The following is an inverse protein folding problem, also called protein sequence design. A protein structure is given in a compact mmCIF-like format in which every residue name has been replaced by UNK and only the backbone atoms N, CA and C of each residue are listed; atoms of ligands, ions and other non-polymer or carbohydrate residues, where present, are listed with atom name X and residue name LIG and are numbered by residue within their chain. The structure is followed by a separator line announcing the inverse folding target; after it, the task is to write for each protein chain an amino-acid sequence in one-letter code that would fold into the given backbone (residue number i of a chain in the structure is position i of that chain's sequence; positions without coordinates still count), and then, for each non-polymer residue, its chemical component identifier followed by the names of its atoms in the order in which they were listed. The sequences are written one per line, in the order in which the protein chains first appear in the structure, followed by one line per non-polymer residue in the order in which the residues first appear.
data_IF_445221741344
#
_entry.id   IF_445221741344
#
_cell.length_a   1.000
_cell.length_b   1.000
_cell.length_c   1.000
_cell.angle_alpha   90.00
_cell.angle_beta   90.00
_cell.angle_gamma   90.00
#
_symmetry.space_group_name_H-M   'P 1'
#
loop_
_entity.id
_entity.type
_entity.pdbx_description
1 polymer ?
#
# COMPACT_ATOMS: atom_id res chain seq x y z
N UNK A 1 107.95 52.22 33.50
CA UNK A 1 106.53 51.12 34.19
C UNK A 1 105.35 51.09 33.05
N UNK A 2 105.34 50.52 31.89
CA UNK A 2 104.30 50.05 30.70
C UNK A 2 103.39 49.56 31.26
N UNK A 3 102.63 50.02 31.02
CA UNK A 3 100.64 49.87 31.12
C UNK A 3 100.48 47.98 30.86
N UNK A 4 99.53 47.12 31.64
CA UNK A 4 99.14 46.02 31.64
C UNK A 4 97.68 45.67 30.71
N UNK A 5 97.66 46.69 29.83
CA UNK A 5 95.93 46.48 29.00
C UNK A 5 96.12 45.68 27.44
N UNK A 6 97.20 45.45 27.07
CA UNK A 6 96.94 44.69 25.88
C UNK A 6 96.74 43.25 26.06
N UNK A 7 97.19 42.09 27.10
CA UNK A 7 96.60 41.06 27.26
C UNK A 7 95.56 41.06 27.42
N UNK A 8 94.24 41.84 27.98
CA UNK A 8 93.06 41.11 28.39
C UNK A 8 92.16 41.75 27.16
N UNK A 9 92.19 42.30 25.63
CA UNK A 9 91.81 42.34 24.98
C UNK A 9 91.87 41.44 23.90
N UNK A 10 92.67 40.72 23.91
CA UNK A 10 93.61 39.83 22.58
C UNK A 10 92.87 38.25 23.39
N UNK A 11 92.55 38.25 24.45
CA UNK A 11 92.05 37.30 25.27
C UNK A 11 90.20 36.99 25.32
N UNK A 12 89.59 38.23 25.04
CA UNK A 12 88.47 38.51 25.30
C UNK A 12 87.83 38.05 24.00
N UNK A 13 88.25 38.52 22.75
CA UNK A 13 88.00 38.11 21.45
C UNK A 13 88.28 37.18 20.73
N UNK A 14 89.08 35.80 21.22
CA UNK A 14 89.17 34.86 21.33
C UNK A 14 88.30 34.02 21.79
N UNK A 15 87.72 34.45 23.35
CA UNK A 15 86.63 33.20 23.52
C UNK A 15 85.11 33.75 23.15
N UNK A 16 84.74 35.11 22.29
CA UNK A 16 83.71 35.53 21.95
C UNK A 16 83.51 34.37 20.68
N UNK A 17 84.90 34.43 19.76
CA UNK A 17 84.71 34.16 18.19
C UNK A 17 84.47 32.24 18.43
N UNK A 18 84.88 31.89 19.47
CA UNK A 18 84.54 30.29 20.06
C UNK A 18 83.27 29.82 20.65
N UNK A 19 82.47 30.68 21.44
CA UNK A 19 81.80 30.71 22.02
C UNK A 19 80.52 30.97 20.69
N UNK A 20 80.86 32.03 19.76
CA UNK A 20 79.86 32.36 18.92
C UNK A 20 79.90 30.59 17.88
N UNK A 21 80.99 30.63 17.52
CA UNK A 21 81.44 29.18 16.14
C UNK A 21 80.39 27.46 17.40
N UNK A 22 80.31 27.73 18.73
CA UNK A 22 79.83 26.55 19.36
C UNK A 22 78.27 26.73 19.42
N UNK A 23 78.02 27.85 19.50
CA UNK A 23 76.45 28.28 19.20
C UNK A 23 75.92 28.30 17.73
N UNK A 24 76.88 28.56 16.95
CA UNK A 24 75.95 28.26 15.86
C UNK A 24 75.88 26.94 15.43
N UNK A 25 77.47 26.18 15.38
CA UNK A 25 77.74 24.35 15.64
C UNK A 25 75.84 23.52 16.20
N UNK A 26 75.60 24.20 17.35
CA UNK A 26 75.12 23.26 18.17
C UNK A 26 73.63 23.52 17.34
N UNK A 27 73.44 25.00 17.22
CA UNK A 27 71.86 25.15 16.86
C UNK A 27 71.90 24.48 15.16
N UNK A 28 73.10 24.21 14.15
CA UNK A 28 72.82 23.47 13.02
C UNK A 28 72.74 22.01 13.45
N UNK A 29 73.14 21.78 14.17
CA UNK A 29 73.26 20.61 14.77
C UNK A 29 71.33 20.20 15.32
N UNK A 30 71.28 20.87 16.09
CA UNK A 30 69.55 20.99 16.13
C UNK A 30 68.99 21.11 14.94
N UNK A 31 68.89 21.89 14.69
CA UNK A 31 68.36 22.38 12.90
C UNK A 31 68.01 20.76 11.75
N UNK A 32 69.44 20.20 11.80
CA UNK A 32 69.67 18.86 11.09
C UNK A 32 69.12 18.14 12.16
N UNK A 33 69.01 17.82 13.00
CA UNK A 33 68.10 16.90 13.81
C UNK A 33 66.54 16.88 14.02
N UNK A 34 66.02 17.93 13.91
CA UNK A 34 64.72 18.50 13.28
C UNK A 34 64.18 18.26 12.00
N UNK A 35 65.17 18.47 10.61
CA UNK A 35 64.98 18.26 9.72
C UNK A 35 64.84 16.33 9.18
N UNK A 36 66.20 15.54 10.04
CA UNK A 36 66.07 14.55 9.97
C UNK A 36 64.72 13.55 10.44
N UNK A 37 64.44 14.18 11.85
CA UNK A 37 63.17 14.06 12.19
C UNK A 37 61.50 14.20 11.46
N UNK A 38 61.89 15.44 10.88
CA UNK A 38 60.39 15.62 9.91
C UNK A 38 60.87 14.63 8.61
N UNK A 39 61.87 14.38 8.10
CA UNK A 39 62.01 13.44 7.12
C UNK A 39 61.38 11.87 8.00
N UNK A 40 61.95 11.53 8.97
CA UNK A 40 61.40 10.16 9.59
C UNK A 40 59.85 10.08 9.36
N UNK A 41 59.68 11.25 9.99
CA UNK A 41 58.13 10.93 10.21
C UNK A 41 57.51 11.19 9.01
N UNK A 42 57.60 11.70 8.20
CA UNK A 42 56.95 11.93 6.14
C UNK A 42 57.19 10.34 6.21
N UNK A 43 58.23 9.58 6.04
CA UNK A 43 58.47 8.44 5.93
C UNK A 43 57.60 7.67 6.81
N UNK A 44 57.37 7.55 7.68
CA UNK A 44 56.98 6.74 8.75
C UNK A 44 54.98 7.07 8.08
N UNK A 45 54.92 8.50 8.23
CA UNK A 45 53.23 8.51 7.63
C UNK A 45 53.22 8.42 5.80
N UNK A 46 54.29 8.05 5.08
CA UNK A 46 53.89 7.64 3.86
C UNK A 46 53.91 6.12 3.58
N UNK A 47 54.33 5.73 4.78
CA UNK A 47 54.47 3.63 5.01
C UNK A 47 52.99 3.11 5.32
N UNK A 48 52.22 3.67 5.74
CA UNK A 48 50.92 3.56 6.45
C UNK A 48 49.53 3.40 4.60
N UNK A 49 50.44 3.24 3.32
CA UNK A 49 49.49 2.80 3.05
C UNK A 49 48.98 1.32 3.13
N UNK A 50 48.94 0.48 4.01
CA UNK A 50 47.77 -0.88 4.02
C UNK A 50 46.54 -0.58 3.39
N UNK A 51 46.97 -1.10 1.97
CA UNK A 51 45.87 -1.22 1.35
C UNK A 51 45.02 -2.92 1.83
N UNK A 52 43.96 -2.52 2.85
CA UNK A 52 43.20 -3.41 2.89
C UNK A 52 42.77 -3.00 2.00
N UNK A 53 43.38 -4.38 0.82
CA UNK A 53 42.41 -5.47 0.04
C UNK A 53 41.01 -5.97 0.61
N UNK A 54 40.35 -5.38 0.91
CA UNK A 54 38.53 -5.19 1.36
C UNK A 54 38.04 -6.51 0.14
N UNK A 55 38.32 -7.95 -0.06
CA UNK A 55 37.65 -8.51 -0.92
C UNK A 55 36.12 -7.67 -1.38
N UNK A 56 35.83 -6.91 -2.19
CA UNK A 56 34.12 -6.54 -2.49
C UNK A 56 33.65 -7.60 -3.28
N UNK A 57 33.21 -8.95 -1.68
CA UNK A 57 32.65 -9.95 -2.23
C UNK A 57 31.00 -9.02 -2.86
N UNK A 58 31.15 -8.93 -4.20
CA UNK A 58 29.17 -9.00 -4.59
C UNK A 58 29.15 -10.64 -4.55
N UNK A 59 27.97 -10.82 -3.32
CA UNK A 59 27.29 -11.81 -3.38
C UNK A 59 26.03 -11.40 -4.20
N UNK A 60 26.55 -11.56 -5.38
CA UNK A 60 25.04 -11.68 -6.85
C UNK A 60 24.19 -12.58 -5.48
N UNK A 61 23.75 -12.73 -4.86
CA UNK A 61 22.97 -13.23 -4.74
C UNK A 61 21.96 -13.20 -6.57
N UNK A 62 22.37 -14.29 -6.97
CA UNK A 62 20.92 -15.13 -7.93
C UNK A 62 20.25 -15.52 -6.51
N UNK A 63 19.31 -13.93 -6.08
CA UNK A 63 17.85 -14.48 -6.43
C UNK A 63 17.76 -15.04 -7.49
N UNK A 64 17.69 -16.65 -7.57
CA UNK A 64 16.92 -17.69 -8.10
C UNK A 64 15.25 -16.21 -8.03
N UNK A 65 15.12 -15.38 -9.19
CA UNK A 65 13.99 -14.55 -9.27
C UNK A 65 13.06 -15.29 -8.98
N UNK A 66 12.20 -16.01 -8.11
CA UNK A 66 11.54 -16.57 -7.41
C UNK A 66 10.24 -16.21 -8.65
N UNK A 67 10.16 -16.49 -9.70
CA UNK A 67 9.15 -16.07 -10.51
C UNK A 67 8.01 -16.34 -9.52
N UNK A 68 7.52 -14.88 -9.00
CA UNK A 68 6.10 -14.99 -7.82
C UNK A 68 5.22 -15.66 -8.96
N UNK A 69 4.45 -16.54 -8.16
CA UNK A 69 3.49 -17.49 -9.12
C UNK A 69 2.32 -16.00 -9.51
N UNK A 70 2.83 -15.27 -8.82
CA UNK A 70 1.20 -13.98 -9.02
C UNK A 70 1.49 -12.93 -10.06
N UNK A 71 0.82 -12.67 -11.09
CA UNK A 71 0.92 -12.07 -11.56
C UNK A 71 1.11 -10.30 -10.72
N UNK A 72 1.97 -9.88 -11.54
CA UNK A 72 2.77 -9.00 -10.60
C UNK A 72 1.86 -7.43 -11.51
N UNK A 73 1.10 -7.47 -12.69
CA UNK A 73 0.23 -6.63 -12.80
C UNK A 73 -1.36 -6.54 -12.32
N UNK A 74 -1.50 -7.37 -11.45
CA UNK A 74 -2.60 -7.07 -10.84
C UNK A 74 -2.64 -7.23 -9.35
N UNK A 75 -3.37 -6.09 -8.63
CA UNK A 75 -2.83 -6.15 -6.97
C UNK A 75 -3.84 -5.90 -6.14
N UNK A 76 -4.23 -6.14 -5.31
CA UNK A 76 -5.65 -5.62 -3.90
C UNK A 76 -5.11 -4.95 -2.95
N UNK A 77 -5.14 -3.71 -2.45
CA UNK A 77 -4.84 -2.66 -2.02
C UNK A 77 -5.65 -2.75 -0.69
N UNK A 78 -5.50 -2.88 0.99
CA UNK A 78 -6.30 -2.44 1.98
C UNK A 78 -5.32 -1.19 2.47
N UNK A 79 -6.15 -0.29 2.98
CA UNK A 79 -5.38 0.68 3.94
C UNK A 79 -5.88 1.14 4.96
N UNK A 80 -5.12 0.62 6.10
CA UNK A 80 -6.17 0.78 7.61
C UNK A 80 -4.75 0.86 8.66
N UNK A 81 -5.07 2.21 9.15
CA UNK A 81 -4.17 2.69 10.21
C UNK A 81 -4.30 2.03 11.81
N UNK A 82 -5.31 1.77 12.23
CA UNK A 82 -6.47 1.08 12.94
C UNK A 82 -5.76 -0.28 13.28
N UNK A 83 -5.59 -0.89 14.75
CA UNK A 83 -5.27 -1.90 14.78
C UNK A 83 -6.62 -2.78 14.92
N UNK A 84 -7.91 -2.93 13.54
CA UNK A 84 -8.66 -3.61 14.33
C UNK A 84 -8.99 -5.11 14.13
N UNK A 85 -9.57 -5.88 15.10
CA UNK A 85 -9.89 -7.39 15.18
C UNK A 85 -10.09 -7.83 13.52
N UNK A 86 -10.78 -6.90 12.64
CA UNK A 86 -11.27 -7.80 11.91
C UNK A 86 -10.16 -7.53 10.22
N UNK A 87 -8.97 -7.19 10.69
CA UNK A 87 -8.25 -7.05 9.30
C UNK A 87 -7.64 -8.44 8.84
N UNK A 88 -7.26 -9.28 9.98
CA UNK A 88 -7.13 -10.73 9.48
C UNK A 88 -7.98 -11.72 8.78
N UNK A 89 -8.84 -11.53 9.16
CA UNK A 89 -10.05 -12.58 8.33
C UNK A 89 -10.91 -11.88 7.26
N UNK A 90 -11.07 -10.31 7.71
CA UNK A 90 -11.29 -9.57 6.09
C UNK A 90 -10.22 -9.83 4.74
N UNK A 91 -8.72 -9.81 5.55
CA UNK A 91 -7.17 -10.24 4.19
C UNK A 91 -7.77 -11.41 3.91
N UNK A 92 -7.62 -12.51 4.80
CA UNK A 92 -8.12 -14.07 4.27
C UNK A 92 -9.01 -14.05 3.24
N UNK A 93 -10.41 -13.72 3.95
CA UNK A 93 -11.81 -13.63 3.08
C UNK A 93 -11.58 -13.37 1.97
N UNK A 94 -10.79 -11.55 1.37
CA UNK A 94 -10.86 -11.59 -0.09
C UNK A 94 -9.61 -12.26 -0.51
N UNK A 95 -8.41 -12.55 0.07
CA UNK A 95 -7.26 -13.68 -0.57
C UNK A 95 -8.12 -14.64 -1.16
N UNK A 96 -9.25 -15.46 -0.15
CA UNK A 96 -10.15 -16.45 -0.92
C UNK A 96 -10.92 -16.61 -2.27
N UNK A 97 -11.32 -15.51 -2.20
CA UNK A 97 -12.58 -15.22 -3.44
C UNK A 97 -12.08 -14.30 -4.23
N UNK A 98 -10.95 -13.20 -4.52
CA UNK A 98 -10.49 -12.68 -5.58
C UNK A 98 -9.63 -14.10 -5.98
N UNK A 99 -9.56 -13.54 -7.67
CA UNK A 99 -9.23 -14.65 -8.62
C UNK A 99 -7.72 -14.95 -8.25
N UNK A 100 -6.96 -16.31 -8.19
CA UNK A 100 -6.21 -16.30 -7.61
C UNK A 100 -4.87 -15.94 -8.39
N UNK A 101 -4.87 -15.08 -8.93
CA UNK A 101 -3.50 -14.76 -9.64
C UNK A 101 -3.35 -13.22 -9.24
N UNK A 102 -4.17 -12.40 -8.46
CA UNK A 102 -3.95 -11.41 -7.96
C UNK A 102 -2.87 -11.42 -6.45
N UNK A 103 -2.04 -10.43 -6.48
CA UNK A 103 -1.37 -9.72 -5.31
C UNK A 103 -1.96 -8.84 -4.75
N UNK A 104 -1.56 -9.31 -3.01
CA UNK A 104 -1.79 -8.69 -1.38
C UNK A 104 -1.18 -7.29 -1.45
N UNK A 105 -1.84 -6.58 -1.06
CA UNK A 105 -0.71 -5.43 -0.06
C UNK A 105 -1.80 -4.86 0.39
N UNK A 106 -1.28 -4.97 1.71
CA UNK A 106 -1.74 -4.43 3.40
C UNK A 106 -0.71 -3.02 3.68
N UNK A 107 -1.52 -2.05 3.89
CA UNK A 107 -0.57 -0.84 3.92
C UNK A 107 -1.42 -0.36 5.62
N UNK A 108 -0.56 0.27 6.76
CA UNK A 108 -0.90 0.26 7.95
C UNK A 108 0.10 1.02 8.56
N UNK A 109 -0.33 1.76 10.39
CA UNK A 109 0.81 2.07 11.04
C UNK A 109 1.44 0.74 11.65
N UNK A 110 2.50 0.82 12.30
CA UNK A 110 3.67 -0.38 12.81
C UNK A 110 2.52 -1.13 13.76
N UNK A 111 1.39 -0.35 14.59
CA UNK A 111 0.49 -1.39 15.16
C UNK A 111 -0.57 -2.20 14.60
N UNK A 112 -0.56 -1.52 13.29
CA UNK A 112 -1.80 -2.00 12.73
C UNK A 112 -1.68 -3.11 12.19
N UNK A 113 -0.07 -3.31 11.50
CA UNK A 113 0.73 -4.03 10.94
C UNK A 113 1.12 -5.16 11.74
N UNK A 114 1.49 -4.79 12.96
CA UNK A 114 1.81 -5.81 14.32
C UNK A 114 0.55 -6.39 14.37
N UNK A 115 -0.95 -5.57 14.67
CA UNK A 115 -1.91 -6.58 14.78
C UNK A 115 -2.23 -7.52 13.72
N UNK A 116 -1.85 -7.46 12.31
CA UNK A 116 -2.72 -8.32 11.46
C UNK A 116 -1.46 -9.29 11.40
N UNK A 117 -0.39 -8.97 11.23
CA UNK A 117 0.78 -10.29 11.57
C UNK A 117 1.05 -10.96 12.92
N UNK A 118 -0.18 -10.96 13.76
CA UNK A 118 -0.05 -11.99 14.87
C UNK A 118 -0.98 -13.31 14.24
N UNK A 119 -1.81 -13.33 13.40
CA UNK A 119 -2.18 -14.50 12.62
C UNK A 119 -1.06 -15.39 11.85
N UNK A 120 -1.21 -16.42 12.17
CA UNK A 120 -0.24 -17.53 11.30
C UNK A 120 -1.10 -17.76 9.99
N UNK A 121 -2.38 -17.40 10.04
CA UNK A 121 -2.94 -17.71 8.27
C UNK A 121 -2.17 -16.48 7.74
N UNK A 122 -1.98 -15.24 8.08
CA UNK A 122 -1.51 -14.16 7.58
C UNK A 122 0.02 -14.31 7.21
N UNK A 123 0.74 -14.99 7.57
CA UNK A 123 2.10 -15.32 8.05
C UNK A 123 2.41 -15.96 6.59
N UNK A 124 1.40 -16.87 6.83
CA UNK A 124 1.87 -17.71 5.80
C UNK A 124 1.36 -17.31 4.50
N UNK A 125 0.53 -16.52 4.45
CA UNK A 125 -0.09 -15.74 3.26
C UNK A 125 1.58 -14.90 2.63
N UNK A 126 1.89 -14.40 3.73
CA UNK A 126 3.31 -13.39 3.33
C UNK A 126 4.08 -14.33 2.66
N UNK A 127 4.56 -15.26 3.76
CA UNK A 127 5.77 -16.51 3.62
C UNK A 127 5.60 -17.20 2.08
N UNK A 128 4.61 -17.15 1.37
CA UNK A 128 4.47 -17.53 -0.01
C UNK A 128 4.16 -16.46 -0.84
N UNK A 129 4.47 -15.36 -0.27
CA UNK A 129 4.50 -14.31 -1.63
C UNK A 129 3.10 -13.49 -1.99
N UNK A 130 2.25 -14.06 -1.59
CA UNK A 130 0.75 -13.46 -1.69
C UNK A 130 0.19 -12.38 -1.36
N UNK A 131 0.49 -12.39 -0.59
CA UNK A 131 0.72 -10.48 0.55
C UNK A 131 1.98 -10.15 1.11
N UNK A 132 2.04 -8.24 0.72
CA UNK A 132 2.89 -7.70 1.36
C UNK A 132 2.09 -7.35 2.43
N UNK A 133 3.08 -7.01 3.47
CA UNK A 133 2.40 -6.04 4.56
C UNK A 133 3.64 -5.07 4.49
N UNK A 134 3.10 -3.64 4.33
CA UNK A 134 3.85 -2.08 4.04
C UNK A 134 3.77 -1.64 5.27
N UNK A 135 4.30 -0.30 5.53
CA UNK A 135 3.56 0.62 6.53
C UNK A 135 3.39 2.08 5.23
N UNK A 136 2.20 2.54 6.00
CA UNK A 136 2.12 3.99 5.66
C UNK A 136 3.35 4.71 5.97
N UNK A 137 3.78 5.65 4.95
CA UNK A 137 4.75 6.67 5.02
C UNK A 137 4.45 7.59 6.41
N UNK A 138 5.83 7.91 6.94
CA UNK A 138 5.94 8.74 8.50
C UNK A 138 5.00 10.19 8.22
N UNK A 139 4.99 10.74 6.99
CA UNK A 139 4.64 11.87 6.65
C UNK A 139 3.28 12.00 5.76
N UNK A 140 2.16 10.74 6.10
CA UNK A 140 1.05 10.36 5.43
C UNK A 140 0.29 10.31 6.67
N UNK A 141 -0.81 10.67 6.64
CA UNK A 141 -1.68 10.49 7.81
C UNK A 141 -3.19 9.35 6.72
N UNK A 142 -3.77 8.65 7.14
CA UNK A 142 -5.74 8.03 6.83
C UNK A 142 -6.20 7.87 7.49
N UNK A 143 -6.35 8.82 8.32
CA UNK A 143 -7.20 8.76 9.55
C UNK A 143 -8.51 9.48 9.51
N UNK A 144 -8.62 9.96 8.66
CA UNK A 144 -10.04 10.92 8.07
C UNK A 144 -10.33 10.80 6.24
N UNK A 145 -11.06 11.03 6.17
CA UNK A 145 -11.88 11.00 4.78
C UNK A 145 -10.75 12.09 3.69
N UNK A 146 -10.18 12.88 4.08
CA UNK A 146 -9.43 14.08 3.44
C UNK A 146 -8.18 13.33 3.14
N UNK A 147 -7.45 13.13 4.47
CA UNK A 147 -6.25 12.83 4.61
C UNK A 147 -6.34 10.85 3.81
N UNK A 148 -6.73 10.23 3.94
CA UNK A 148 -7.06 9.07 2.71
C UNK A 148 -7.75 9.80 1.35
N UNK A 149 -7.90 10.49 0.81
CA UNK A 149 -8.24 10.97 -0.49
C UNK A 149 -6.62 11.58 -0.87
N UNK A 150 -6.09 12.36 0.10
CA UNK A 150 -4.83 12.91 -0.45
C UNK A 150 -4.12 11.98 -0.42
N UNK A 151 -3.77 10.89 -0.05
CA UNK A 151 -3.14 9.46 0.01
C UNK A 151 -3.11 9.20 -1.30
N UNK A 152 -4.56 8.37 -1.53
CA UNK A 152 -5.16 7.71 -2.59
C UNK A 152 -5.11 8.70 -4.30
N UNK A 153 -4.46 10.36 -4.01
CA UNK A 153 -4.34 10.60 -5.19
C UNK A 153 -2.43 11.35 -5.05
N UNK A 154 -2.21 10.48 -4.40
CA UNK A 154 -0.23 10.54 -4.44
C UNK A 154 -0.01 9.86 -5.52
N UNK A 155 1.09 10.65 -6.49
CA UNK A 155 1.72 9.87 -7.47
C UNK A 155 2.88 8.79 -6.94
N UNK A 156 3.35 9.10 -6.13
CA UNK A 156 4.06 8.25 -5.17
C UNK A 156 3.27 6.85 -4.72
N UNK A 157 2.30 6.77 -4.74
CA UNK A 157 1.60 5.24 -4.61
C UNK A 157 1.51 4.56 -5.37
N UNK A 158 1.08 5.69 -6.75
CA UNK A 158 1.18 4.38 -8.06
C UNK A 158 2.24 4.39 -8.80
N UNK A 159 3.06 5.25 -8.92
CA UNK A 159 4.72 4.67 -9.66
C UNK A 159 5.84 4.59 -8.66
N UNK A 160 5.54 4.77 -7.42
CA UNK A 160 6.70 3.77 -6.57
C UNK A 160 6.48 2.69 -6.06
N UNK A 161 4.92 2.52 -5.46
CA UNK A 161 4.48 1.69 -4.41
C UNK A 161 3.88 0.21 -5.85
N UNK A 162 2.91 0.85 -6.53
CA UNK A 162 2.11 0.06 -7.22
C UNK A 162 2.59 -0.57 -8.15
N UNK A 163 3.77 0.31 -8.88
CA UNK A 163 4.82 -0.66 -10.00
C UNK A 163 4.94 -1.99 -10.01
N UNK A 164 4.63 -2.91 -11.17
CA UNK A 164 4.30 -2.63 -11.94
C UNK A 164 2.87 -3.10 -12.47
N UNK A 165 2.24 -3.24 -11.22
CA UNK A 165 0.66 -3.18 -11.49
C UNK A 165 0.16 -2.57 -12.43
N UNK A 166 -1.17 -3.14 -13.43
CA UNK A 166 -1.87 -2.41 -13.80
C UNK A 166 -3.59 -2.34 -13.91
N UNK A 167 -3.73 -3.70 -12.55
CA UNK A 167 -5.25 -3.11 -11.92
C UNK A 167 -4.52 -3.27 -10.67
N UNK A 168 -5.72 -2.22 -10.17
CA UNK A 168 -5.69 -1.59 -8.62
C UNK A 168 -7.25 -2.75 -7.70
N UNK A 169 -7.06 -3.21 -7.18
CA UNK A 169 -8.48 -3.50 -6.50
C UNK A 169 -8.33 -2.69 -5.30
N UNK A 170 -9.17 -1.64 -5.09
CA UNK A 170 -8.88 -1.13 -3.59
C UNK A 170 -9.82 -1.34 -2.67
N UNK A 171 -10.05 -1.71 -1.31
CA UNK A 171 -11.29 -2.31 -0.55
C UNK A 171 -10.75 -1.58 0.46
N UNK A 172 -12.10 -1.50 1.34
CA UNK A 172 -12.12 -0.93 2.65
C UNK A 172 -12.64 -1.69 3.94
N UNK A 173 -12.23 -1.68 5.06
CA UNK A 173 -12.48 -2.40 6.72
C UNK A 173 -14.48 -2.89 6.20
N UNK A 174 -15.07 -1.57 5.69
CA UNK A 174 -16.67 -1.95 5.37
C UNK A 174 -17.23 -2.13 4.27
N UNK A 175 -15.96 -2.91 3.72
CA UNK A 175 -16.45 -3.93 2.43
C UNK A 175 -16.24 -5.63 2.52
N UNK A 176 -17.43 -5.77 1.10
CA UNK A 176 -17.36 -7.08 0.85
C UNK A 176 -17.34 -7.96 -0.17
N UNK A 177 -16.69 -8.90 -0.68
CA UNK A 177 -16.94 -9.32 -1.74
C UNK A 177 -17.39 -10.43 -1.19
N UNK A 178 -18.36 -11.43 -2.14
CA UNK A 178 -19.23 -12.56 -1.95
C UNK A 178 -19.27 -13.34 -2.23
N UNK A 179 -19.08 -14.56 -1.22
CA UNK A 179 -18.25 -16.08 -2.07
C UNK A 179 -19.34 -16.66 -3.18
N UNK A 180 -21.01 -16.61 -2.67
CA UNK A 180 -21.58 -17.14 -3.75
C UNK A 180 -21.77 -16.22 -5.14
N UNK A 181 -21.04 -15.03 -5.40
CA UNK A 181 -21.37 -14.51 -6.78
C UNK A 181 -21.16 -15.00 -8.35
N UNK A 182 -21.74 -15.32 -8.65
CA UNK A 182 -21.16 -15.76 -10.14
C UNK A 182 -20.37 -14.81 -10.99
N UNK A 183 -20.22 -13.41 -10.26
CA UNK A 183 -19.22 -12.52 -11.00
C UNK A 183 -17.84 -12.91 -10.85
N UNK A 184 -16.87 -12.60 -11.78
CA UNK A 184 -15.86 -12.44 -11.57
C UNK A 184 -15.20 -11.15 -11.79
N UNK A 185 -14.64 -10.76 -11.06
CA UNK A 185 -13.42 -9.59 -10.75
C UNK A 185 -12.89 -9.33 -12.06
N UNK A 186 -12.37 -10.39 -12.99
CA UNK A 186 -11.33 -10.23 -13.75
C UNK A 186 -12.80 -9.67 -15.06
N UNK A 187 -13.77 -10.04 -14.74
CA UNK A 187 -14.65 -9.53 -15.77
C UNK A 187 -14.83 -7.90 -16.00
N UNK A 188 -14.08 -7.09 -15.04
CA UNK A 188 -14.64 -5.28 -14.93
C UNK A 188 -13.48 -5.57 -15.14
N UNK A 189 -11.85 -5.94 -16.18
CA UNK A 189 -11.09 -5.48 -16.29
C UNK A 189 -10.73 -4.74 -17.46
N UNK A 190 -11.88 -4.40 -17.78
CA UNK A 190 -12.38 -3.55 -19.44
C UNK A 190 -12.29 -2.08 -19.26
N UNK A 191 -12.73 -1.64 -17.96
CA UNK A 191 -13.33 -0.37 -16.88
C UNK A 191 -11.87 0.32 -16.47
N UNK A 192 -11.43 1.23 -16.58
CA UNK A 192 -10.70 2.31 -15.99
C UNK A 192 -10.71 2.54 -14.55
N UNK A 193 -11.83 2.68 -14.14
CA UNK A 193 -13.08 2.66 -13.08
C UNK A 193 -14.38 2.38 -12.64
N UNK A 194 -13.82 1.09 -12.00
CA UNK A 194 -15.62 0.56 -11.45
C UNK A 194 -15.99 0.96 -10.19
N UNK A 195 -16.76 1.43 -9.03
CA UNK A 195 -17.12 1.32 -7.57
C UNK A 195 -18.79 1.38 -7.74
N UNK A 196 -18.82 1.31 -6.26
CA UNK A 196 -20.43 1.22 -6.35
C UNK A 196 -21.21 2.48 -6.86
N UNK A 197 -22.56 2.73 -7.22
CA UNK A 197 -22.78 3.73 -7.83
C UNK A 197 -23.61 4.64 -6.84
N UNK A 198 -23.18 6.11 -7.08
CA UNK A 198 -24.18 6.97 -6.45
C UNK A 198 -25.36 7.18 -6.85
N UNK A 199 -25.59 7.09 -8.42
CA UNK A 199 -26.72 6.80 -9.30
C UNK A 199 -27.04 5.88 -10.07
N UNK A 200 -27.74 5.24 -9.98
CA UNK A 200 -27.54 4.04 -11.02
C UNK A 200 -28.15 4.14 -12.57
N UNK A 201 -28.18 5.52 -12.87
CA UNK A 201 -28.67 6.62 -14.16
C UNK A 201 -27.21 7.11 -14.80
N UNK A 202 -26.46 6.64 -13.94
CA UNK A 202 -24.70 7.82 -13.97
C UNK A 202 -24.01 6.90 -15.03
N UNK A 203 -23.59 8.22 -15.55
CA UNK A 203 -22.28 7.55 -17.00
C UNK A 203 -21.15 7.24 -16.58
N UNK A 204 -20.40 7.46 -15.42
CA UNK A 204 -19.54 7.39 -14.72
C UNK A 204 -19.64 6.89 -13.04
N UNK A 205 -18.54 7.26 -12.47
CA UNK A 205 -18.42 7.49 -10.86
C UNK A 205 -19.04 6.39 -10.14
N UNK A 206 -18.84 5.99 -8.44
CA UNK A 206 -19.25 5.31 -8.00
C UNK A 206 -18.32 5.48 -6.92
N UNK A 207 -18.30 4.61 -5.59
CA UNK A 207 -17.86 4.88 -4.35
C UNK A 207 -16.44 4.30 -4.13
N UNK A 208 -15.34 4.69 -3.92
CA UNK A 208 -13.89 4.06 -3.78
C UNK A 208 -13.70 3.14 -2.88
N UNK A 209 -14.52 2.76 -1.95
CA UNK A 209 -14.10 2.16 -0.87
C UNK A 209 -14.35 0.52 -1.06
N UNK A 210 -14.97 0.09 -2.34
CA UNK A 210 -14.70 -1.20 -2.99
C UNK A 210 -14.92 -0.77 -4.41
N UNK A 211 -13.35 -0.73 -4.83
CA UNK A 211 -13.41 -0.18 -6.65
C UNK A 211 -12.16 -1.05 -6.91
N UNK A 212 -12.96 -1.20 -8.36
CA UNK A 212 -11.31 -1.68 -9.53
C UNK A 212 -10.94 -0.11 -10.11
N UNK A 213 -9.81 0.07 -10.66
CA UNK A 213 -8.98 0.75 -11.12
C UNK A 213 -7.97 0.91 -11.85
N UNK A 214 -7.63 1.69 -12.78
CA UNK A 214 -6.33 1.23 -13.59
C UNK A 214 -5.13 2.23 -13.40
N UNK A 215 -4.10 1.22 -13.11
CA UNK A 215 -2.96 2.43 -12.47
C UNK A 215 -2.22 3.50 -13.76
N UNK A 216 -1.94 2.77 -14.77
CA UNK A 216 -2.00 3.83 -16.17
C UNK A 216 -2.18 4.59 -16.24
N UNK A 217 -3.74 4.31 -16.10
CA UNK A 217 -4.87 5.75 -16.43
C UNK A 217 -4.68 7.01 -15.50
N UNK A 218 -4.78 6.79 -14.51
CA UNK A 218 -4.35 7.26 -13.18
C UNK A 218 -2.86 7.90 -12.62
N UNK A 219 -2.03 7.17 -13.45
CA UNK A 219 -0.66 7.86 -13.39
C UNK A 219 -0.59 8.76 -14.16
N UNK A 220 -1.00 8.74 -15.49
CA UNK A 220 -1.35 9.93 -16.71
C UNK A 220 -1.90 11.04 -16.36
N UNK A 221 -3.33 10.77 -15.69
CA UNK A 221 -3.80 11.88 -14.62
C UNK A 221 -2.83 12.71 -14.27
N UNK A 222 -2.39 11.76 -12.34
CA UNK A 222 -1.52 12.70 -11.67
C UNK A 222 -0.30 13.45 -11.96
N UNK A 223 0.06 12.96 -13.42
CA UNK A 223 1.00 13.74 -14.18
C UNK A 223 0.62 14.75 -14.49
N UNK A 224 -0.60 14.80 -15.07
CA UNK A 224 -0.99 16.09 -15.97
C UNK A 224 -1.69 17.17 -14.93
N UNK A 225 -2.36 16.65 -13.59
CA UNK A 225 -3.69 17.24 -13.04
C UNK A 225 -2.90 17.17 -11.58
N UNK A 226 -3.82 17.98 -10.66
CA UNK A 226 -3.61 17.88 -9.30
C UNK A 226 -5.12 17.67 -8.53
N UNK A 227 -5.63 16.91 -7.41
CA UNK A 227 -6.86 17.38 -6.63
C UNK A 227 -6.32 18.41 -5.83
N UNK A 228 -7.09 19.51 -5.74
CA UNK A 228 -6.98 20.34 -4.58
C UNK A 228 -7.70 19.85 -3.59
N UNK A 229 -6.47 20.34 -2.45
CA UNK A 229 -6.62 20.14 -0.84
C UNK A 229 -8.22 20.39 -0.56
N UNK A 230 -8.76 19.78 0.55
CA UNK A 230 -9.85 19.82 1.01
C UNK A 230 -11.11 20.08 -0.08
N UNK A 231 -11.14 19.80 -1.03
CA UNK A 231 -11.75 20.04 -2.09
C UNK A 231 -12.70 17.99 -2.13
N UNK A 232 -13.69 18.28 -3.36
CA UNK A 232 -14.18 16.75 -3.56
C UNK A 232 -13.20 15.70 -3.15
N UNK A 233 -13.89 14.27 -2.54
CA UNK A 233 -13.50 12.90 -2.45
C UNK A 233 -12.54 12.81 -3.90
N UNK A 234 -12.24 11.71 -3.28
CA UNK A 234 -10.67 10.88 -4.32
C UNK A 234 -11.11 10.32 -5.47
N UNK A 235 -12.56 9.28 -5.38
CA UNK A 235 -13.02 8.87 -6.03
C UNK A 235 -14.00 9.86 -6.81
N UNK A 236 -14.43 10.95 -6.47
CA UNK A 236 -15.06 11.55 -7.32
C UNK A 236 -14.39 12.56 -7.96
N UNK A 237 -13.38 12.57 -7.90
CA UNK A 237 -12.31 13.74 -8.66
C UNK A 237 -11.37 12.73 -9.44
N UNK A 238 -11.09 11.33 -9.25
CA UNK A 238 -10.36 10.27 -9.50
C UNK A 238 -11.52 9.70 -11.21
N UNK A 239 -12.42 9.13 -10.50
CA UNK A 239 -13.87 8.81 -11.72
C UNK A 239 -14.12 10.30 -12.60
N UNK A 240 -14.09 11.10 -12.61
CA UNK A 240 -14.78 12.31 -13.37
C UNK A 240 -13.23 12.16 -14.00
N UNK A 241 -12.25 12.23 -14.30
CA UNK A 241 -11.56 12.42 -14.69
C UNK A 241 -10.68 11.59 -15.70
N UNK A 242 -11.24 10.02 -15.29
CA UNK A 242 -11.05 9.17 -15.70
C UNK A 242 -12.02 9.03 -17.19
N UNK A 243 -13.30 9.76 -16.41
CA UNK A 243 -14.46 9.58 -17.66
C UNK A 243 -14.07 10.61 -19.11
N UNK A 244 -13.43 11.63 -18.31
CA UNK A 244 -12.63 12.39 -19.63
C UNK A 244 -11.52 12.41 -19.95
N UNK A 245 -10.84 11.45 -19.61
CA UNK A 245 -9.77 11.23 -20.22
C UNK A 245 -9.54 10.64 -21.65
N UNK A 246 -8.76 10.83 -22.43
CA UNK A 246 -8.70 10.51 -24.20
C UNK A 246 -8.69 9.39 -24.23
N UNK A 247 -9.52 8.54 -24.51
CA UNK A 247 -9.79 6.66 -24.80
C UNK A 247 -9.95 6.10 -22.93
N UNK A 248 -10.20 6.98 -22.19
CA UNK A 248 -10.77 6.54 -21.10
C UNK A 248 -12.19 5.27 -21.55
N UNK A 249 -12.55 4.59 -20.47
CA UNK A 249 -13.95 3.38 -20.21
C UNK A 249 -13.95 3.42 -18.66
N UNK A 250 -14.77 4.27 -18.43
CA UNK A 250 -15.32 4.23 -16.67
C UNK A 250 -16.75 3.36 -16.89
N UNK A 251 -17.23 2.39 -15.66
CA UNK A 251 -18.49 1.55 -15.62
C UNK A 251 -19.50 3.10 -15.98
N UNK A 252 -20.72 2.75 -16.32
CA UNK A 252 -22.11 3.30 -15.54
C UNK A 252 -22.23 2.76 -14.62
N UNK A 253 -23.84 3.25 -14.36
CA UNK A 253 -24.57 2.85 -12.97
C UNK A 253 -24.90 1.31 -13.27
N UNK A 254 -25.54 1.07 -14.66
CA UNK A 254 -25.88 -0.45 -14.88
C UNK A 254 -24.77 -1.44 -14.48
N UNK A 255 -23.72 -0.93 -15.03
CA UNK A 255 -22.31 -1.93 -14.58
C UNK A 255 -21.71 -2.01 -13.32
N UNK A 256 -21.80 -0.79 -12.74
CA UNK A 256 -20.87 -0.47 -11.20
C UNK A 256 -22.75 -1.19 -10.40
N UNK A 257 -23.03 -1.09 -11.01
CA UNK A 257 -24.37 -2.54 -9.83
C UNK A 257 -24.25 -3.62 -9.92
N UNK A 258 -23.21 -4.20 -11.35
CA UNK A 258 -23.32 -5.11 -10.97
C UNK A 258 -22.21 -5.80 -10.02
N UNK A 259 -21.17 -4.92 -9.96
CA UNK A 259 -19.79 -5.17 -9.42
C UNK A 259 -20.31 -4.62 -7.61
N UNK A 260 -21.15 -3.46 -7.39
CA UNK A 260 -20.82 -3.53 -5.95
C UNK A 260 -22.23 -2.72 -5.56
N UNK A 261 -23.24 -3.16 -4.44
CA UNK A 261 -24.15 -2.57 -4.07
C UNK A 261 -23.87 -1.96 -2.84
N UNK A 262 -24.51 -0.47 -2.47
CA UNK A 262 -24.47 0.36 -1.44
C UNK A 262 -25.62 0.83 -1.05
N UNK A 263 -25.94 1.39 -1.85
CA UNK A 263 -27.22 2.57 -1.60
C UNK A 263 -28.73 2.33 -2.69
N UNK A 264 -28.18 1.70 -3.61
CA UNK A 264 -29.45 1.19 -4.41
C UNK A 264 -29.36 -0.49 -5.06
N UNK A 265 -30.76 -0.79 -4.85
CA UNK A 265 -30.60 -2.05 -5.50
C UNK A 265 -30.43 -1.68 -7.01
N UNK A 266 -30.04 -3.27 -8.01
CA UNK A 266 -29.89 -3.72 -9.18
C UNK A 266 -30.85 -4.59 -9.60
N UNK A 267 -30.75 -5.25 -10.96
CA UNK A 267 -31.32 -5.93 -11.55
C UNK A 267 -31.33 -7.27 -11.15
N UNK A 268 -32.61 -7.55 -10.49
CA UNK A 268 -32.77 -8.71 -9.51
C UNK A 268 -32.83 -10.63 -10.68
N UNK A 269 -32.47 -11.43 -9.95
CA UNK A 269 -32.34 -12.83 -10.79
C UNK A 269 -33.20 -13.56 -11.08
N UNK A 270 -33.68 -13.80 -12.39
CA UNK A 270 -34.80 -14.43 -12.71
C UNK A 270 -34.84 -15.76 -13.19
N UNK A 271 -36.11 -16.22 -12.74
CA UNK A 271 -35.86 -18.28 -12.64
C UNK A 271 -35.90 -18.29 -14.55
N UNK A 272 -35.39 -19.25 -15.29
CA UNK A 272 -35.67 -20.11 -16.75
C UNK A 272 -36.63 -19.63 -17.20
N UNK A 273 -37.78 -19.77 -16.33
CA UNK A 273 -39.06 -19.54 -16.81
C UNK A 273 -39.55 -18.64 -17.35
N UNK A 274 -38.86 -18.08 -16.86
CA UNK A 274 -39.56 -16.41 -17.98
C UNK A 274 -39.31 -15.79 -18.94
N UNK A 275 -38.12 -16.35 -19.69
CA UNK A 275 -37.83 -15.67 -20.48
C UNK A 275 -38.68 -16.41 -22.00
N UNK A 276 -39.47 -15.44 -21.95
CA UNK A 276 -39.85 -15.29 -23.68
C UNK A 276 -39.83 -13.62 -24.12
N UNK A 277 -39.19 -13.70 -24.74
CA UNK A 277 -38.95 -12.32 -25.27
C UNK A 277 -37.94 -10.83 -24.47
N UNK A 278 -36.98 -10.70 -24.58
CA UNK A 278 -36.35 -9.16 -25.19
C UNK A 278 -35.40 -9.11 -25.46
N UNK A 279 -34.60 -9.34 -26.34
CA UNK A 279 -33.45 -9.40 -27.01
C UNK A 279 -32.95 -7.69 -26.99
N UNK A 280 -32.00 -7.07 -25.88
CA UNK A 280 -31.43 -6.15 -26.02
C UNK A 280 -29.84 -6.26 -25.60
N UNK A 281 -28.93 -5.87 -25.95
CA UNK A 281 -27.24 -6.26 -26.34
C UNK A 281 -26.74 -5.32 -24.95
N UNK A 282 -27.45 -6.77 -23.78
CA UNK A 282 -26.52 -6.62 -22.58
C UNK A 282 -25.17 -7.54 -22.53
N UNK A 283 -24.47 -6.70 -22.21
CA UNK A 283 -22.75 -7.09 -21.77
C UNK A 283 -22.82 -8.85 -21.77
N UNK A 284 -21.93 -9.20 -21.88
CA UNK A 284 -21.71 -10.83 -21.92
C UNK A 284 -21.30 -11.02 -21.05
N UNK A 285 -22.87 -11.55 -20.15
CA UNK A 285 -23.02 -12.35 -19.08
C UNK A 285 -21.88 -13.36 -19.03
N UNK A 286 -20.81 -13.64 -18.82
CA UNK A 286 -19.87 -14.89 -18.96
C UNK A 286 -20.60 -15.77 -17.71
N UNK A 287 -21.55 -14.93 -17.13
CA UNK A 287 -22.66 -16.30 -16.26
C UNK A 287 -23.57 -16.19 -17.52
N UNK A 288 -23.03 -17.38 -18.44
CA UNK A 288 -24.06 -18.06 -19.24
C UNK A 288 -25.61 -18.38 -18.34
N UNK A 289 -26.85 -18.55 -18.80
CA UNK A 289 -27.54 -19.16 -18.05
C UNK A 289 -27.28 -20.54 -17.83
N UNK A 290 -26.28 -21.32 -18.41
CA UNK A 290 -25.92 -22.36 -17.97
C UNK A 290 -25.88 -22.87 -16.52
N UNK A 291 -25.36 -21.70 -15.53
CA UNK A 291 -24.48 -21.83 -14.32
C UNK A 291 -25.80 -22.08 -13.10
N UNK A 292 -27.09 -21.75 -13.46
CA UNK A 292 -28.04 -21.68 -12.89
C UNK A 292 -29.23 -23.55 -12.51
N UNK A 293 -28.52 -23.88 -10.97
CA UNK A 293 -29.35 -25.28 -11.29
C UNK A 293 -30.90 -25.13 -10.33
N UNK A 294 -31.77 -25.43 -11.15
CA UNK A 294 -33.43 -25.68 -11.06
C UNK A 294 -33.48 -26.21 -9.80
N UNK A 295 -34.02 -25.98 -8.57
CA UNK A 295 -34.27 -26.65 -7.68
C UNK A 295 -33.07 -26.10 -6.14
N UNK A 296 -31.76 -25.34 -6.87
CA UNK A 296 -30.74 -25.16 -5.90
C UNK A 296 -30.67 -23.87 -6.39
N UNK A 297 -30.70 -23.47 -7.19
CA UNK A 297 -30.58 -22.02 -7.06
C UNK A 297 -31.76 -20.94 -7.14
N UNK A 298 -33.38 -21.82 -6.68
CA UNK A 298 -34.23 -20.68 -6.55
C UNK A 298 -34.24 -19.64 -5.71
N UNK A 299 -33.73 -19.98 -4.73
CA UNK A 299 -33.51 -19.37 -3.63
C UNK A 299 -32.97 -17.52 -3.73
N UNK A 300 -32.27 -17.72 -5.08
CA UNK A 300 -31.49 -16.64 -5.77
C UNK A 300 -32.87 -15.72 -6.46
N UNK A 301 -33.55 -16.26 -6.99
CA UNK A 301 -35.01 -15.57 -7.75
C UNK A 301 -35.58 -14.16 -7.31
N UNK A 302 -35.42 -12.83 -7.70
CA UNK A 302 -36.32 -12.30 -7.42
C UNK A 302 -35.14 -11.14 -6.37
N UNK A 303 -33.90 -11.72 -6.20
CA UNK A 303 -32.87 -10.71 -5.40
C UNK A 303 -31.88 -10.30 -6.08
N UNK A 304 -31.06 -9.63 -5.81
CA UNK A 304 -30.44 -8.55 -6.06
C UNK A 304 -29.06 -9.07 -5.68
N UNK A 305 -28.22 -9.37 -6.78
CA UNK A 305 -26.64 -10.43 -6.41
C UNK A 305 -25.23 -9.49 -7.08
N UNK A 306 -25.26 -8.40 -6.40
CA UNK A 306 -24.00 -7.66 -7.01
C UNK A 306 -22.44 -8.56 -6.60
N UNK A 307 -21.52 -8.61 -6.98
CA UNK A 307 -20.16 -8.91 -6.93
C UNK A 307 -19.77 -8.94 -5.32
N UNK A 308 -19.38 -7.21 -5.03
CA UNK A 308 -19.74 -7.26 -3.60
C UNK A 308 -20.32 -5.96 -3.25
N UNK A 309 -20.25 -5.74 -2.10
CA UNK A 309 -21.06 -4.64 -1.62
C UNK A 309 -19.82 -3.48 -0.74
N UNK A 310 -20.29 -2.37 -0.69
CA UNK A 310 -19.71 -1.86 -0.12
C UNK A 310 -21.04 -0.89 1.34
N UNK A 311 -20.54 -1.05 2.53
CA UNK A 311 -21.60 -0.77 3.52
C UNK A 311 -21.11 0.10 4.61
N UNK A 312 -21.55 1.49 4.33
CA UNK A 312 -21.13 3.01 4.86
C UNK A 312 -20.80 2.36 6.31
N UNK A 313 -19.94 2.71 6.85
CA UNK A 313 -19.81 2.73 8.32
C UNK A 313 -19.62 1.74 8.90
N UNK A 314 -19.64 0.12 8.13
CA UNK A 314 -19.33 -0.81 8.74
C UNK A 314 -20.99 -1.15 9.13
N UNK A 315 -21.77 -0.91 8.42
CA UNK A 315 -23.15 -1.86 8.74
C UNK A 315 -23.86 -0.11 9.72
N UNK A 316 -23.67 0.91 10.08
CA UNK A 316 -23.77 1.78 10.82
C UNK A 316 -24.76 2.33 9.74
N UNK A 317 -24.98 2.95 8.52
CA UNK A 317 -25.80 3.49 7.56
C UNK A 317 -25.88 2.15 6.27
N UNK A 318 -27.38 1.41 6.92
CA UNK A 318 -27.84 0.69 6.00
C UNK A 318 -28.70 0.85 5.14
N UNK A 319 -29.00 0.86 4.21
CA UNK A 319 -29.73 1.27 2.85
C UNK A 319 -30.86 0.26 2.70
N UNK A 320 -32.14 1.23 2.82
CA UNK A 320 -33.64 1.05 2.42
C UNK A 320 -33.45 -0.45 1.07
N UNK A 321 -33.31 -0.25 -0.16
CA UNK A 321 -33.31 -1.04 -1.36
C UNK A 321 -32.64 -2.69 -0.70
N UNK A 322 -31.60 -2.46 -0.16
CA UNK A 322 -30.78 -3.22 0.29
C UNK A 322 -30.84 -4.01 1.57
N UNK A 323 -31.22 -2.97 2.36
CA UNK A 323 -31.58 -3.95 3.91
C UNK A 323 -33.16 -3.77 4.43
N UNK A 324 -33.67 -2.89 3.98
CA UNK A 324 -34.93 -2.64 3.90
C UNK A 324 -35.85 -3.84 5.00
N UNK A 325 -35.66 -4.94 4.07
CA UNK A 325 -37.27 -5.72 4.55
C UNK A 325 -36.36 -6.92 4.60
N UNK A 326 -36.88 -7.56 6.12
CA UNK A 326 -36.63 -9.15 6.42
C UNK A 326 -35.90 -10.12 5.47
N UNK A 327 -36.73 -10.05 4.38
CA UNK A 327 -36.46 -11.08 3.28
C UNK A 327 -35.42 -10.86 2.68
N UNK A 328 -34.62 -9.49 2.40
CA UNK A 328 -33.52 -9.14 1.84
C UNK A 328 -32.63 -9.17 2.66
N UNK A 329 -32.40 -8.99 3.98
CA UNK A 329 -32.10 -9.64 4.94
C UNK A 329 -31.46 -10.79 4.97
N UNK A 330 -32.68 -11.74 4.92
CA UNK A 330 -32.11 -13.34 5.33
C UNK A 330 -31.64 -13.83 3.49
N UNK A 331 -32.12 -13.22 2.54
CA UNK A 331 -31.30 -13.31 1.00
C UNK A 331 -29.78 -12.87 1.45
N UNK A 332 -29.59 -12.25 1.67
CA UNK A 332 -28.65 -11.44 1.84
C UNK A 332 -26.68 -12.35 3.00
N UNK A 333 -27.95 -13.14 4.12
CA UNK A 333 -27.55 -14.14 4.91
C UNK A 333 -27.13 -15.51 4.36
N UNK A 334 -28.00 -15.82 3.04
CA UNK A 334 -27.44 -16.64 2.45
C UNK A 334 -26.27 -16.56 0.98
N UNK A 335 -26.74 -15.21 0.92
CA UNK A 335 -25.92 -14.85 -0.67
C UNK A 335 -24.86 -14.38 0.14
N UNK A 336 -24.03 -13.81 0.30
CA UNK A 336 -23.04 -12.95 1.09
C UNK A 336 -22.61 -13.10 2.99
N UNK A 337 -22.82 -14.25 3.33
CA UNK A 337 -22.95 -14.48 4.88
C UNK A 337 -21.49 -13.79 5.15
N UNK A 338 -20.04 -13.67 4.47
CA UNK A 338 -19.49 -13.23 5.00
C UNK A 338 -19.46 -11.52 5.51
N UNK A 339 -20.62 -10.89 4.70
CA UNK A 339 -21.16 -9.31 5.11
C UNK A 339 -21.14 -9.60 6.46
N UNK A 340 -21.65 -10.23 7.22
CA UNK A 340 -21.35 -10.44 9.14
C UNK A 340 -20.05 -10.01 9.80
N UNK A 341 -19.45 -9.81 8.87
CA UNK A 341 -17.92 -9.73 9.67
C UNK A 341 -17.78 -8.08 9.77
N UNK A 342 -18.42 -7.38 8.30
CA UNK A 342 -18.30 -6.00 8.77
C UNK A 342 -19.38 -5.43 9.72
N UNK A 343 -20.24 -6.13 9.38
CA UNK A 343 -21.39 -5.42 10.52
C UNK A 343 -21.08 -4.86 11.89
N UNK A 344 -21.67 -3.88 12.45
CA UNK A 344 -21.88 -3.94 13.97
C UNK A 344 -23.00 -4.77 14.39
N UNK A 345 -22.78 -5.65 14.45
CA UNK A 345 -23.88 -6.78 14.99
C UNK A 345 -23.72 -6.66 16.85
N UNK A 346 -25.35 -6.01 17.14
CA UNK A 346 -25.49 -6.02 18.67
C UNK A 346 -25.68 -7.63 18.88
N UNK A 347 -24.68 -8.06 19.65
CA UNK A 347 -24.74 -9.32 20.36
C UNK A 347 -25.18 -9.03 21.33
N UNK A 348 -24.57 -8.13 22.13
CA UNK A 348 -24.96 -8.21 23.76
C UNK A 348 -26.26 -8.16 24.14
N UNK A 349 -27.65 -7.78 23.00
CA UNK A 349 -29.06 -8.28 23.51
C UNK A 349 -29.39 -10.13 23.48
N UNK A 350 -28.24 -10.85 22.45
CA UNK A 350 -28.67 -11.91 22.22
C UNK A 350 -27.59 -12.90 23.02
N UNK A 351 -26.55 -12.53 23.53
CA UNK A 351 -25.85 -13.28 24.74
C UNK A 351 -26.52 -13.01 25.97
N UNK A 352 -27.63 -13.88 26.61
CA UNK A 352 -27.82 -14.26 28.34
C UNK A 352 -26.85 -13.34 29.48
N UNK A 353 -26.56 -12.55 29.96
CA UNK A 353 -25.33 -12.65 30.40
C UNK A 353 -24.55 -11.36 30.96
N UNK A 354 -24.01 -10.84 32.17
CA UNK A 354 -23.42 -9.63 32.41
C UNK A 354 -21.68 -10.26 31.91
N UNK A 355 -21.21 -9.82 31.06
CA UNK A 355 -20.05 -10.21 30.57
C UNK A 355 -19.11 -9.26 31.04
N UNK A 356 -18.30 -9.53 31.69
CA UNK A 356 -17.49 -8.54 32.81
C UNK A 356 -17.66 -8.35 33.90
N UNK A 357 -18.29 -9.81 34.54
CA UNK A 357 -18.16 -9.77 36.21
C UNK A 357 -16.38 -9.93 36.88
N UNK A 358 -15.75 -10.50 35.69
CA UNK A 358 -14.24 -10.76 35.88
C UNK A 358 -13.87 -10.89 34.71
N UNK A 359 -12.55 -10.27 34.39
CA UNK A 359 -11.53 -11.34 33.45
C UNK A 359 -10.54 -10.81 34.18
N UNK A 360 -9.69 -12.21 34.44
CA UNK A 360 -7.62 -11.90 34.94
C UNK A 360 -7.15 -11.87 33.86
#
# INVERSE_FOLDING_TARGET
MPNNNEYGQFLGNRLLACLWSFKRRRLAIILIAIILSIITLSHLLSSFDISLYIPHITIEFQEKKRISPYNTSKVALLIENRPIAILAPLMLHFISVVPPDWHFRFMGSPLSVASINRSVAIRHQVAAGKLDLTYIPENMSTNGQEEISQFLTTLWLYEAVLQPAEWLLVFQTDSMLCGNSRLNLNDYLEYDWVGAPWNPGGQWGGNGGLSLRRVSRIIDILRNQRRANDSEPEDVWLSERLAHHPGGKVANGSVSMTFSGEMHDGRTEQTINSSSTSSTPSIKNHADNDDHVAGVDDWRAGFYEPMGYHIGGSGSFLHSPIWGMPELREHMWKYCPEIKMTLAMDVAKYIPGNCGASWA
#
